data_IF_235089197415
#
_entry.id   IF_235089197415
#
_cell.length_a   1.000
_cell.length_b   1.000
_cell.length_c   1.000
_cell.angle_alpha   90.00
_cell.angle_beta   90.00
_cell.angle_gamma   90.00
#
_symmetry.space_group_name_H-M   'P 1'
#
loop_
_entity.id
_entity.type
_entity.pdbx_description
1 polymer ?
#
# COMPACT_ATOMS: atom_id res chain seq x y z
N UNK A 1 7.62 -0.99 2.69
CA UNK A 1 6.29 -1.28 2.64
C UNK A 1 5.57 -0.25 2.62
N UNK A 2 5.75 1.53 2.44
CA UNK A 2 5.00 2.61 2.54
C UNK A 2 4.43 2.53 1.40
N UNK A 3 5.45 1.63 0.07
CA UNK A 3 4.58 2.02 -1.45
C UNK A 3 3.49 0.60 -1.20
N UNK A 4 3.69 -0.19 -0.64
CA UNK A 4 2.73 -1.43 -0.24
C UNK A 4 1.36 -0.68 0.02
N UNK A 5 1.33 -0.27 1.57
CA UNK A 5 0.49 0.61 1.98
C UNK A 5 -0.24 1.58 1.24
N UNK A 6 0.35 1.65 0.19
CA UNK A 6 -0.23 3.31 -0.45
C UNK A 6 -1.27 2.56 -1.85
N UNK A 7 -0.74 1.40 -2.32
CA UNK A 7 -1.17 0.72 -3.32
C UNK A 7 -2.80 0.17 -2.72
N UNK A 8 -2.53 -0.42 -1.49
CA UNK A 8 -3.73 -1.09 -0.76
C UNK A 8 -4.73 0.10 -0.58
N UNK A 9 -4.50 1.00 -0.15
CA UNK A 9 -5.28 1.96 0.16
C UNK A 9 -5.57 3.43 -0.66
N UNK A 10 -5.07 3.12 -1.82
CA UNK A 10 -5.67 3.66 -3.22
C UNK A 10 -6.27 2.36 -4.07
N UNK A 11 -6.13 1.47 -3.90
CA UNK A 11 -7.37 0.44 -4.10
C UNK A 11 -8.72 0.60 -3.48
N UNK A 12 -8.23 0.57 -2.33
CA UNK A 12 -10.00 0.62 -1.31
C UNK A 12 -10.29 1.81 -1.43
N UNK A 13 -9.83 3.15 -1.58
CA UNK A 13 -10.36 4.40 -2.36
C UNK A 13 -10.59 4.36 -3.16
N UNK A 14 -10.03 4.04 -3.85
CA UNK A 14 -10.89 4.20 -5.69
C UNK A 14 -9.69 5.48 -5.96
N UNK A 15 -9.17 6.09 -5.34
CA UNK A 15 -8.33 7.73 -5.26
C UNK A 15 -7.28 8.24 -4.95
N UNK A 16 -6.47 8.44 -5.65
CA UNK A 16 -5.18 8.58 -5.50
C UNK A 16 -5.13 10.44 -4.22
N UNK A 17 -6.04 11.10 -4.46
CA UNK A 17 -6.42 12.17 -3.48
C UNK A 17 -6.61 11.59 -2.37
N UNK A 18 -7.91 10.97 -2.02
CA UNK A 18 -8.27 10.19 -1.04
C UNK A 18 -7.48 9.27 -0.51
N UNK A 19 -6.41 8.74 -0.78
CA UNK A 19 -5.66 7.80 -0.59
C UNK A 19 -4.28 8.99 0.26
N UNK A 20 -3.88 9.97 -0.22
CA UNK A 20 -3.08 10.90 0.15
C UNK A 20 -3.33 11.40 1.24
N UNK A 21 -5.28 12.07 1.08
CA UNK A 21 -5.64 12.30 2.53
C UNK A 21 -5.52 11.15 3.74
N UNK A 22 -5.86 10.24 3.29
CA UNK A 22 -5.92 8.85 4.14
C UNK A 22 -4.25 8.63 5.35
N UNK A 23 -3.59 8.74 4.22
CA UNK A 23 -2.49 8.39 4.66
C UNK A 23 -1.44 9.49 5.15
N UNK A 24 -1.66 11.01 5.02
CA UNK A 24 -0.87 12.00 5.22
C UNK A 24 -0.20 12.67 4.14
N UNK A 25 -0.15 11.72 3.07
CA UNK A 25 0.43 12.24 1.92
C UNK A 25 -0.04 13.10 1.34
N UNK A 26 1.20 13.83 0.12
CA UNK A 26 0.14 14.77 -0.87
C UNK A 26 -0.18 14.13 -2.56
N UNK A 27 -0.60 14.15 -3.01
CA UNK A 27 -1.09 13.52 -3.87
C UNK A 27 0.20 12.88 -5.13
N UNK A 28 0.84 14.17 -4.83
CA UNK A 28 2.14 13.94 -6.24
C UNK A 28 3.00 12.83 -5.55
N UNK A 29 3.31 12.68 -4.00
CA UNK A 29 3.73 11.61 -3.30
C UNK A 29 3.29 10.44 -4.14
N UNK A 30 2.06 10.28 -3.68
CA UNK A 30 1.10 8.66 -3.77
C UNK A 30 1.85 8.16 -5.14
N UNK A 31 1.22 9.51 -6.12
CA UNK A 31 1.94 8.98 -7.62
C UNK A 31 3.13 8.72 -7.65
N UNK A 32 4.19 9.06 -7.16
CA UNK A 32 5.50 8.59 -7.18
C UNK A 32 5.45 7.43 -6.89
N UNK A 33 5.25 7.06 -5.73
CA UNK A 33 5.16 5.92 -4.96
C UNK A 33 4.60 4.59 -5.66
N UNK A 34 3.57 5.32 -6.65
CA UNK A 34 2.93 3.94 -7.55
C UNK A 34 3.66 3.54 -8.84
N UNK A 35 4.32 4.96 -9.03
CA UNK A 35 5.36 4.98 -10.66
C UNK A 35 6.30 4.12 -10.08
N UNK A 36 7.13 4.37 -8.87
CA UNK A 36 8.22 3.29 -8.27
C UNK A 36 8.18 2.10 -8.43
N UNK A 37 7.20 1.97 -8.21
CA UNK A 37 6.58 0.69 -7.47
C UNK A 37 6.78 -0.27 -9.13
N UNK A 38 5.80 0.39 -9.73
CA UNK A 38 5.48 -0.21 -11.54
C UNK A 38 6.78 -0.13 -11.86
N UNK A 39 7.55 0.81 -11.85
CA UNK A 39 9.09 0.65 -12.74
C UNK A 39 10.03 -0.18 -12.32
N UNK A 40 9.69 -0.40 -10.64
CA UNK A 40 10.76 -1.52 -9.93
C UNK A 40 10.34 -3.18 -10.73
N UNK A 41 9.06 -3.25 -10.86
CA UNK A 41 8.41 -4.14 -11.08
C UNK A 41 8.16 -4.98 -12.59
N UNK A 42 8.32 -3.76 -13.72
CA UNK A 42 8.67 -3.78 -15.45
C UNK A 42 7.49 -4.18 -15.49
N UNK A 43 6.49 -3.30 -14.96
CA UNK A 43 4.97 -3.43 -15.34
C UNK A 43 3.90 -2.65 -14.61
N UNK A 44 2.53 -2.32 -15.28
CA UNK A 44 1.51 -1.46 -14.43
C UNK A 44 0.78 -2.36 -13.95
N UNK A 45 0.67 -1.30 -12.76
CA UNK A 45 -0.54 -2.33 -11.36
C UNK A 45 -1.89 -1.73 -11.68
N UNK A 46 -2.10 -0.58 -12.17
CA UNK A 46 -3.38 0.59 -11.57
C UNK A 46 -3.86 0.35 -13.18
N UNK A 47 -5.10 0.55 -13.25
CA UNK A 47 -5.75 1.19 -14.16
C UNK A 47 -6.92 2.13 -13.92
N UNK A 48 -6.28 3.76 -14.08
CA UNK A 48 -7.04 4.65 -13.78
C UNK A 48 -8.54 4.89 -15.15
N UNK A 49 -9.79 5.23 -14.69
CA UNK A 49 -10.50 5.04 -15.28
C UNK A 49 -12.07 6.16 -14.96
N UNK A 50 -13.04 6.46 -15.48
CA UNK A 50 -13.50 6.98 -15.09
C UNK A 50 -14.59 6.82 -13.42
N UNK A 51 -14.59 5.08 -13.36
CA UNK A 51 -15.10 4.65 -12.44
C UNK A 51 -13.89 4.29 -11.49
N UNK A 52 -13.30 5.00 -11.24
CA UNK A 52 -12.38 4.86 -10.33
C UNK A 52 -11.03 4.15 -10.62
N UNK A 53 -10.07 3.59 -9.91
CA UNK A 53 -8.74 2.82 -10.16
C UNK A 53 -8.83 1.29 -9.63
N UNK A 54 -8.38 0.84 -10.45
CA UNK A 54 -8.42 -0.91 -10.70
C UNK A 54 -6.80 -1.29 -10.95
N UNK A 55 -7.02 -2.87 -10.21
CA UNK A 55 -5.89 -3.58 -10.85
C UNK A 55 -5.84 -3.87 -12.36
N UNK A 56 -4.35 -4.23 -13.16
CA UNK A 56 -4.46 -4.34 -14.23
C UNK A 56 -4.05 -6.03 -14.37
N UNK A 57 -4.28 -6.94 -14.97
CA UNK A 57 -4.20 -8.39 -14.98
C UNK A 57 -3.17 -8.37 -14.29
N UNK A 58 -2.01 -8.06 -14.73
CA UNK A 58 -0.62 -8.78 -13.98
C UNK A 58 -1.02 -8.27 -12.28
N UNK A 59 -1.64 -7.00 -12.29
CA UNK A 59 -1.84 -6.41 -11.16
C UNK A 59 -2.27 -7.17 -10.14
N UNK A 60 -3.64 -8.22 -11.27
CA UNK A 60 -4.68 -9.09 -10.32
C UNK A 60 -3.98 -10.36 -9.48
N UNK A 61 -2.82 -10.74 -10.50
CA UNK A 61 -2.06 -11.90 -10.03
C UNK A 61 -0.88 -11.68 -8.51
N UNK A 62 -0.26 -10.56 -8.68
CA UNK A 62 0.62 -10.29 -8.10
C UNK A 62 0.19 -9.70 -6.69
N UNK A 63 -1.07 -9.64 -6.26
CA UNK A 63 -1.55 -8.36 -5.28
C UNK A 63 -1.83 -9.36 -4.16
N UNK A 64 -2.42 -10.60 -4.18
CA UNK A 64 -2.24 -11.68 -3.02
C UNK A 64 -0.98 -11.68 -2.50
N UNK A 65 0.09 -11.91 -3.40
CA UNK A 65 1.00 -11.88 -2.70
C UNK A 65 1.55 -10.61 -1.31
N UNK A 66 1.60 -9.42 -2.37
CA UNK A 66 1.12 -8.27 -1.56
C UNK A 66 0.68 -8.39 -0.35
N UNK A 67 -0.53 -9.01 -0.52
CA UNK A 67 -0.89 -8.87 0.48
C UNK A 67 -0.81 -9.47 1.49
N UNK A 68 -0.36 -10.52 1.26
CA UNK A 68 0.37 -11.63 2.69
C UNK A 68 1.88 -10.93 3.16
N UNK A 69 2.59 -10.30 2.32
CA UNK A 69 3.68 -9.47 2.90
C UNK A 69 3.29 -8.31 3.80
N UNK A 70 2.27 -7.41 3.27
CA UNK A 70 1.83 -6.47 4.34
C UNK A 70 1.15 -7.00 5.36
N UNK A 71 0.25 -8.03 5.70
CA UNK A 71 0.20 -8.62 6.46
C UNK A 71 0.85 -9.28 7.65
N UNK A 72 1.80 -10.21 7.26
CA UNK A 72 3.01 -10.33 7.67
C UNK A 72 3.80 -8.98 8.22
N UNK A 73 4.17 -7.92 8.00
CA UNK A 73 5.02 -7.10 8.19
C UNK A 73 4.30 -6.43 9.28
N UNK A 74 2.63 -5.86 8.86
CA UNK A 74 2.08 -5.80 10.46
C UNK A 74 2.10 -6.22 11.32
N UNK A 75 1.45 -7.47 11.28
CA UNK A 75 1.67 -8.67 12.62
C UNK A 75 3.23 -8.62 13.30
N UNK A 76 4.09 -8.06 12.40
CA UNK A 76 5.55 -8.06 13.05
C UNK A 76 5.73 -6.99 13.86
N UNK A 77 5.11 -5.52 13.24
CA UNK A 77 4.59 -4.63 14.12
C UNK A 77 3.81 -4.42 15.21
N UNK A 78 3.38 -5.41 14.96
CA UNK A 78 2.52 -5.12 16.43
C UNK A 78 2.84 -6.06 17.55
N UNK A 79 3.94 -7.18 17.07
CA UNK A 79 4.43 -8.15 17.70
C UNK A 79 5.03 -7.22 18.73
N UNK A 80 6.00 -6.50 17.80
CA UNK A 80 7.23 -5.49 18.33
C UNK A 80 6.71 -4.73 19.66
N UNK A 81 5.41 -3.78 19.15
CA UNK A 81 4.66 -3.12 19.99
C UNK A 81 4.60 -3.91 21.82
N UNK A 82 3.91 -5.14 20.99
CA UNK A 82 3.53 -6.21 22.91
C UNK A 82 4.66 -6.07 23.63
N UNK A 83 6.33 -6.65 22.66
CA UNK A 83 7.55 -6.48 23.74
C UNK A 83 7.69 -5.34 24.34
N UNK A 84 7.79 -4.23 23.33
CA UNK A 84 8.12 -2.87 24.01
C UNK A 84 7.22 -2.51 25.20
N UNK A 85 6.18 -2.42 25.26
CA UNK A 85 4.78 -2.21 25.85
C UNK A 85 5.47 -2.99 27.36
N UNK A 86 5.32 -4.69 27.33
CA UNK A 86 5.94 -5.45 28.00
C UNK A 86 7.53 -4.82 28.84
N UNK A 87 7.96 -4.30 28.32
CA UNK A 87 9.00 -3.45 28.81
C UNK A 87 9.05 -2.42 30.06
N UNK A 88 7.97 -1.52 29.41
CA UNK A 88 7.78 -0.65 29.97
C UNK A 88 6.75 -0.80 31.11
N UNK A 89 6.64 -1.99 31.52
CA UNK A 89 5.65 -2.20 32.44
C UNK A 89 6.21 -2.46 33.97
N UNK A 90 7.86 -2.57 33.49
CA UNK A 90 8.49 -3.43 34.62
C UNK A 90 9.02 -1.68 35.91
#
# INVERSE_FOLDING_TARGET
MQRFKALRTVLRLGSFTKAAHALGYTQSSISQMMASLEEELSFKLLIRSRNGITLTQEGQQLYPFLEQVLHSYEAMEEKAREIRDRKSVV
#
